data_IF_933146096036
#
_entry.id   IF_933146096036
#
_cell.length_a   1.000
_cell.length_b   1.000
_cell.length_c   1.000
_cell.angle_alpha   90.00
_cell.angle_beta   90.00
_cell.angle_gamma   90.00
#
_symmetry.space_group_name_H-M   'P 1'
#
loop_
_entity.id
_entity.type
_entity.pdbx_description
1 polymer ?
#
# COMPACT_ATOMS: atom_id res chain seq x y z
N UNK A 1 4.83 20.69 -3.91
CA UNK A 1 3.79 20.86 -3.96
C UNK A 1 4.18 20.25 -2.52
N UNK A 2 3.31 20.38 -1.43
CA UNK A 2 3.71 20.07 0.32
C UNK A 2 3.60 18.77 0.10
N UNK A 3 4.40 18.14 1.16
CA UNK A 3 4.51 16.50 1.65
C UNK A 3 3.00 16.60 1.92
N UNK A 4 2.34 17.10 3.08
CA UNK A 4 1.12 16.80 3.50
C UNK A 4 0.00 16.85 2.34
N UNK A 5 0.26 17.69 1.40
CA UNK A 5 -0.61 17.62 0.04
C UNK A 5 -0.37 16.22 -0.46
N UNK A 6 1.34 15.75 -0.99
CA UNK A 6 1.22 14.68 -1.44
C UNK A 6 0.67 13.67 -0.98
N UNK A 7 0.75 13.44 0.49
CA UNK A 7 0.13 12.29 0.90
C UNK A 7 -1.66 12.65 1.10
N UNK A 8 -2.26 13.51 0.91
CA UNK A 8 -3.73 13.77 0.91
C UNK A 8 -3.89 12.83 -0.39
N UNK A 9 -3.14 13.38 -1.64
CA UNK A 9 -3.33 12.81 -3.06
C UNK A 9 -3.05 11.39 -2.62
N UNK A 10 -2.53 10.53 -2.23
CA UNK A 10 -1.96 9.21 -2.24
C UNK A 10 -2.46 8.20 -1.87
N UNK A 11 -3.55 9.17 -0.24
CA UNK A 11 -4.60 8.45 0.32
C UNK A 11 -5.75 8.30 -0.39
N UNK A 12 -5.84 9.37 -0.80
CA UNK A 12 -7.35 9.78 -1.93
C UNK A 12 -6.91 8.18 -3.07
N UNK A 13 -6.07 8.52 -3.59
CA UNK A 13 -5.44 7.40 -4.97
C UNK A 13 -5.77 6.03 -4.32
N UNK A 14 -5.52 5.87 -3.31
CA UNK A 14 -4.99 4.40 -2.37
C UNK A 14 -6.47 4.23 -2.07
N UNK A 15 -7.30 4.50 -1.26
CA UNK A 15 -8.94 4.93 -1.26
C UNK A 15 -9.79 4.15 -2.60
N UNK A 16 -9.40 5.13 -3.34
CA UNK A 16 -10.30 4.56 -4.78
C UNK A 16 -9.97 3.45 -5.14
N UNK A 17 -8.79 3.13 -5.39
CA UNK A 17 -7.97 1.97 -5.95
C UNK A 17 -8.37 0.76 -4.96
N UNK A 18 -8.47 0.94 -3.80
CA UNK A 18 -9.03 -0.46 -2.60
C UNK A 18 -10.28 -0.47 -2.98
N UNK A 19 -11.13 0.29 -3.25
CA UNK A 19 -12.35 0.23 -3.45
C UNK A 19 -12.60 -0.58 -4.73
N UNK A 20 -12.00 -0.17 -5.73
CA UNK A 20 -12.11 -0.78 -7.21
C UNK A 20 -11.84 -2.18 -7.25
N UNK A 21 -10.43 -2.57 -6.52
CA UNK A 21 -9.68 -4.04 -6.28
C UNK A 21 -10.99 -4.68 -5.29
N UNK A 22 -11.88 -4.25 -3.94
CA UNK A 22 -12.31 -5.01 -3.12
C UNK A 22 -14.22 -4.74 -3.89
N UNK A 23 -14.29 -4.42 -5.39
CA UNK A 23 -15.49 -4.75 -5.96
C UNK A 23 -15.24 -5.59 -6.52
N UNK A 24 -14.36 -5.63 -7.56
CA UNK A 24 -13.57 -6.96 -8.07
C UNK A 24 -13.57 -8.35 -7.20
N UNK A 25 -13.03 -8.28 -6.10
CA UNK A 25 -13.22 -9.07 -5.29
C UNK A 25 -14.16 -10.08 -5.12
N UNK A 26 -14.99 -9.00 -4.51
CA UNK A 26 -16.25 -9.65 -4.56
C UNK A 26 -17.11 -9.95 -5.54
N UNK A 27 -17.25 -9.74 -7.12
CA UNK A 27 -17.41 -10.00 -8.17
C UNK A 27 -16.92 -11.64 -8.79
N UNK A 28 -15.16 -11.88 -8.55
CA UNK A 28 -14.75 -13.16 -8.19
C UNK A 28 -15.32 -14.31 -7.93
N UNK A 29 -15.72 -13.80 -6.20
CA UNK A 29 -16.52 -14.29 -4.88
C UNK A 29 -17.38 -15.25 -5.71
N UNK A 30 -18.24 -14.15 -6.30
CA UNK A 30 -19.79 -14.91 -7.23
C UNK A 30 -19.61 -15.67 -8.05
N UNK A 31 -18.44 -15.93 -8.96
CA UNK A 31 -18.27 -16.87 -9.74
C UNK A 31 -17.81 -18.07 -9.28
N UNK A 32 -16.84 -18.02 -8.39
CA UNK A 32 -16.45 -19.44 -7.57
C UNK A 32 -18.11 -20.23 -6.68
N UNK A 33 -19.01 -19.23 -6.44
CA UNK A 33 -20.54 -20.26 -6.02
C UNK A 33 -21.03 -20.52 -6.93
N UNK A 34 -21.40 -19.97 -8.40
CA UNK A 34 -22.17 -19.83 -9.04
C UNK A 34 -21.80 -21.16 -10.51
N UNK A 35 -22.64 -22.60 -10.17
CA UNK A 35 -22.23 -23.20 -11.08
C UNK A 35 -20.38 -23.52 -12.32
N UNK A 36 -19.54 -22.85 -11.71
CA UNK A 36 -18.39 -22.61 -11.94
C UNK A 36 -17.80 -23.92 -12.51
N UNK A 37 -16.74 -24.09 -13.15
CA UNK A 37 -16.28 -25.39 -13.55
C UNK A 37 -14.83 -25.26 -12.47
N UNK A 38 -14.43 -26.63 -12.16
CA UNK A 38 -13.12 -26.26 -11.27
C UNK A 38 -11.92 -25.48 -11.86
N UNK A 39 -11.82 -24.94 -13.06
CA UNK A 39 -11.04 -24.27 -13.55
C UNK A 39 -11.47 -22.62 -13.67
N UNK A 40 -12.83 -22.20 -13.66
CA UNK A 40 -12.91 -21.03 -13.64
C UNK A 40 -13.14 -20.81 -12.05
N UNK A 41 -13.02 -21.46 -10.91
CA UNK A 41 -12.89 -21.16 -9.39
C UNK A 41 -11.15 -20.94 -9.40
N UNK A 42 -10.53 -21.55 -10.04
CA UNK A 42 -8.63 -21.41 -9.84
C UNK A 42 -8.49 -19.98 -10.18
N UNK A 43 -9.01 -19.96 -11.54
CA UNK A 43 -9.17 -18.40 -12.47
C UNK A 43 -9.39 -17.62 -11.56
N UNK A 44 -10.61 -17.19 -10.83
CA UNK A 44 -11.22 -16.45 -9.98
C UNK A 44 -10.44 -16.49 -8.42
N UNK A 45 -9.68 -17.71 -8.41
CA UNK A 45 -8.74 -17.40 -6.88
C UNK A 45 -7.97 -16.49 -7.62
N UNK A 46 -7.01 -16.92 -8.46
CA UNK A 46 -5.92 -16.12 -9.04
C UNK A 46 -6.17 -14.96 -9.14
N UNK A 47 -7.64 -14.27 -9.83
CA UNK A 47 -7.66 -13.20 -9.87
C UNK A 47 -7.78 -12.28 -8.76
N UNK A 48 -8.72 -13.15 -7.54
CA UNK A 48 -8.55 -12.33 -6.05
C UNK A 48 -7.07 -12.16 -5.67
N UNK A 49 -6.35 -12.93 -5.55
CA UNK A 49 -5.20 -12.74 -5.33
C UNK A 49 -4.15 -11.46 -5.90
N UNK A 50 -4.50 -11.29 -7.23
CA UNK A 50 -3.72 -9.93 -7.53
C UNK A 50 -4.46 -8.64 -6.95
N UNK A 51 -5.86 -8.79 -7.43
CA UNK A 51 -5.92 -7.34 -6.74
C UNK A 51 -5.90 -7.45 -4.87
N UNK A 52 -5.85 -8.01 -4.10
CA UNK A 52 -5.57 -8.52 -2.66
C UNK A 52 -4.17 -7.98 -2.96
N UNK A 53 -3.29 -8.57 -3.64
CA UNK A 53 -1.83 -7.99 -3.88
C UNK A 53 -1.84 -6.06 -4.15
N UNK A 54 -2.55 -5.88 -4.86
CA UNK A 54 -3.06 -4.03 -5.98
C UNK A 54 -3.31 -3.71 -4.11
N UNK A 55 -4.25 -4.04 -3.15
CA UNK A 55 -4.91 -3.60 -1.94
C UNK A 55 -3.49 -3.39 -1.34
N UNK A 56 -2.70 -4.43 -1.22
CA UNK A 56 -1.77 -4.21 -0.17
C UNK A 56 -0.77 -3.39 -0.59
N UNK A 57 -0.42 -2.99 -1.93
CA UNK A 57 0.59 -2.44 -2.50
C UNK A 57 0.36 -0.61 -2.23
N UNK A 58 -1.50 -0.71 -2.20
CA UNK A 58 -1.93 0.94 -2.06
C UNK A 58 -1.86 1.11 -0.21
N UNK A 59 -1.77 0.22 0.50
CA UNK A 59 -1.58 0.23 1.83
C UNK A 59 -0.15 0.76 2.59
N UNK A 60 1.00 0.11 1.72
CA UNK A 60 2.52 0.12 1.63
C UNK A 60 2.58 1.36 0.89
N UNK A 61 2.27 1.88 0.04
CA UNK A 61 2.36 3.23 -0.27
C UNK A 61 2.01 4.66 0.67
N UNK A 62 0.54 4.33 1.15
CA UNK A 62 0.81 5.15 2.21
C UNK A 62 1.51 5.19 3.40
N UNK A 63 1.91 4.10 4.05
CA UNK A 63 2.55 3.78 5.14
C UNK A 63 4.34 4.54 4.80
N UNK A 64 4.55 5.04 3.35
CA UNK A 64 6.03 5.51 3.31
C UNK A 64 5.94 6.88 2.75
N UNK A 65 4.82 7.84 2.57
CA UNK A 65 4.42 8.68 2.64
C UNK A 65 3.76 9.27 4.11
N UNK A 66 3.43 8.65 4.89
CA UNK A 66 3.47 8.77 5.99
C UNK A 66 4.78 8.90 6.71
N UNK A 67 5.68 8.05 6.55
CA UNK A 67 6.74 7.83 6.85
C UNK A 67 8.15 9.29 6.38
N UNK A 68 7.46 9.77 4.91
CA UNK A 68 8.47 10.66 4.53
C UNK A 68 8.33 11.80 5.24
N UNK A 69 6.57 12.18 5.72
CA UNK A 69 6.52 13.36 6.28
C UNK A 69 6.78 13.21 7.84
N UNK A 70 6.90 12.31 8.01
CA UNK A 70 7.53 12.35 9.55
C UNK A 70 8.59 12.66 10.15
N UNK A 71 9.46 11.81 8.90
CA UNK A 71 10.93 12.56 8.89
C UNK A 71 11.15 14.05 8.73
N UNK A 72 10.47 14.09 7.75
CA UNK A 72 10.46 15.66 7.57
C UNK A 72 10.13 16.67 8.50
N UNK A 73 9.19 15.94 9.35
CA UNK A 73 8.83 16.58 10.52
C UNK A 73 9.80 16.59 11.62
N UNK A 74 10.68 15.19 11.95
CA UNK A 74 12.04 15.41 12.66
C UNK A 74 12.98 16.00 12.44
N UNK A 75 13.29 16.26 11.22
CA UNK A 75 14.55 16.70 10.45
C UNK A 75 14.57 18.04 11.01
N UNK A 76 12.92 19.32 10.87
CA UNK A 76 12.65 20.16 11.22
C UNK A 76 12.47 20.32 12.75
N UNK A 77 12.36 19.59 13.75
CA UNK A 77 12.20 19.79 15.01
C UNK A 77 13.92 19.78 15.90
N UNK A 78 13.81 21.26 16.43
CA UNK A 78 15.37 21.59 16.88
C UNK A 78 15.25 20.89 18.14
N UNK A 79 14.37 20.16 18.40
CA UNK A 79 14.88 19.64 19.66
C UNK A 79 15.17 18.05 19.52
N UNK A 80 15.29 17.42 18.64
CA UNK A 80 15.54 16.21 18.42
C UNK A 80 16.85 15.95 18.08
N UNK A 81 17.40 14.68 19.01
CA UNK A 81 18.48 14.34 19.00
C UNK A 81 19.11 13.76 17.10
N UNK A 82 20.23 13.82 16.73
CA UNK A 82 20.94 13.80 15.31
C UNK A 82 20.55 12.14 15.22
N UNK A 83 21.08 11.64 16.34
CA UNK A 83 21.22 9.74 16.47
C UNK A 83 19.53 9.43 16.36
N UNK A 84 17.99 9.81 16.67
CA UNK A 84 16.93 9.33 17.21
C UNK A 84 16.35 9.34 15.33
N UNK A 85 17.31 10.64 14.26
CA UNK A 85 16.28 11.02 13.33
C UNK A 85 17.65 10.16 12.08
N UNK A 86 18.75 9.25 12.54
CA UNK A 86 19.60 8.73 11.64
C UNK A 86 18.91 7.21 12.15
N UNK A 87 18.93 7.02 13.38
CA UNK A 87 17.76 5.17 13.34
C UNK A 87 16.56 5.21 12.69
N UNK A 88 15.93 6.44 12.94
CA UNK A 88 14.10 6.06 12.04
C UNK A 88 14.82 6.76 10.20
N UNK A 89 15.76 7.21 9.90
CA UNK A 89 15.78 6.77 8.47
C UNK A 89 16.22 5.26 8.18
N UNK A 90 17.48 5.05 8.36
CA UNK A 90 17.93 3.77 8.31
C UNK A 90 16.75 2.53 8.53
N UNK A 91 15.97 2.39 9.63
CA UNK A 91 14.14 1.99 9.42
C UNK A 91 13.19 1.83 7.79
N UNK A 92 13.56 3.41 7.96
CA UNK A 92 12.57 3.77 6.58
C UNK A 92 13.07 3.33 5.49
N UNK A 93 14.62 3.35 5.10
CA UNK A 93 15.24 2.54 4.19
C UNK A 93 14.90 0.85 3.87
N UNK A 94 15.07 0.81 5.01
CA UNK A 94 14.92 -1.18 5.03
C UNK A 94 13.53 -1.19 4.68
N UNK A 95 12.84 -0.46 4.85
CA UNK A 95 11.41 -0.72 4.41
C UNK A 95 10.58 -0.91 3.31
N UNK A 96 11.37 0.58 2.68
CA UNK A 96 11.27 0.74 1.30
C UNK A 96 11.83 0.01 0.41
N UNK A 97 12.60 -0.98 0.61
CA UNK A 97 13.79 -2.07 0.23
C UNK A 97 12.89 -2.82 -0.10
N UNK A 98 11.99 -3.65 1.55
CA UNK A 98 11.15 -4.79 1.15
C UNK A 98 9.71 -4.57 0.45
N UNK A 99 9.46 -3.05 0.32
CA UNK A 99 8.04 -2.91 -0.80
C UNK A 99 8.18 -2.46 -1.68
N UNK A 100 9.76 -2.41 -2.33
CA UNK A 100 10.18 -2.45 -3.64
C UNK A 100 10.38 -3.94 -4.64
N UNK A 101 10.53 -4.87 -3.59
CA UNK A 101 10.17 -6.19 -4.08
C UNK A 101 8.87 -6.79 -3.93
N UNK A 102 7.81 -6.07 -3.87
CA UNK A 102 6.65 -6.53 -3.76
C UNK A 102 5.91 -5.89 -4.94
N UNK A 103 6.61 -5.13 -5.61
CA UNK A 103 6.15 -4.43 -7.31
C UNK A 103 6.36 -5.71 -8.20
N UNK A 104 4.72 -6.18 -8.81
CA UNK A 104 4.26 -7.37 -9.61
C UNK A 104 4.11 -6.77 -11.12
#
# INVERSE_FOLDING_TARGET
MSGKEHCRKTVRDCINKMTENMNRIIEHSQISTLEGTAYDSFLSSFSMKIQINKIIQCCQSIQQVVAEITLNDILNDPKLKYDAVQSYKNDYILKKLKIDNYKI
#
